data_IF_890692082873
#
_entry.id   IF_890692082873
#
_cell.length_a   1.000
_cell.length_b   1.000
_cell.length_c   1.000
_cell.angle_alpha   90.00
_cell.angle_beta   90.00
_cell.angle_gamma   90.00
#
_symmetry.space_group_name_H-M   'P 1'
#
loop_
_entity.id
_entity.type
_entity.pdbx_description
1 polymer ?
#
# COMPACT_ATOMS: atom_id res chain seq x y z
N UNK A 1 162.20 -51.46 -14.25
CA UNK A 1 162.10 -51.39 -16.15
C UNK A 1 161.11 -52.45 -16.66
N UNK A 2 159.66 -51.74 -17.44
CA UNK A 2 158.50 -52.29 -17.77
C UNK A 2 157.11 -52.14 -16.95
N UNK A 3 156.88 -50.83 -17.06
CA UNK A 3 155.54 -50.74 -18.29
C UNK A 3 154.50 -51.57 -18.57
N UNK A 4 153.25 -50.36 -18.36
CA UNK A 4 152.18 -51.32 -19.25
C UNK A 4 151.67 -51.71 -18.12
N UNK A 5 149.77 -51.39 -18.35
CA UNK A 5 148.94 -51.43 -18.95
C UNK A 5 147.96 -50.72 -17.96
N UNK A 6 147.60 -49.94 -18.88
CA UNK A 6 146.32 -48.86 -18.67
C UNK A 6 145.15 -49.37 -19.45
N UNK A 7 143.97 -48.39 -19.00
CA UNK A 7 142.41 -49.25 -19.80
C UNK A 7 141.89 -50.78 -19.94
N UNK A 8 141.25 -50.31 -18.43
CA UNK A 8 139.52 -51.46 -19.03
C UNK A 8 138.51 -51.08 -18.10
N UNK A 9 137.83 -49.56 -18.52
CA UNK A 9 136.80 -49.47 -17.75
C UNK A 9 135.30 -48.38 -18.85
N UNK A 10 135.86 -48.63 -19.71
CA UNK A 10 135.01 -47.30 -21.13
C UNK A 10 133.66 -48.33 -22.12
N UNK A 11 133.53 -49.66 -21.37
CA UNK A 11 132.60 -50.38 -22.10
C UNK A 11 130.88 -50.66 -21.40
N UNK A 12 130.81 -50.16 -20.32
CA UNK A 12 129.70 -49.74 -19.88
C UNK A 12 128.86 -48.68 -20.01
N UNK A 13 129.69 -47.55 -20.35
CA UNK A 13 129.27 -45.89 -20.74
C UNK A 13 127.94 -46.40 -21.61
N UNK A 14 129.19 -46.67 -23.07
CA UNK A 14 128.44 -46.34 -24.24
C UNK A 14 127.83 -46.99 -24.62
N UNK A 15 126.78 -48.04 -24.27
CA UNK A 15 125.62 -48.90 -23.95
C UNK A 15 124.55 -48.43 -23.89
N UNK A 16 124.50 -47.52 -22.31
CA UNK A 16 123.56 -47.09 -21.65
C UNK A 16 123.42 -46.37 -22.26
N UNK A 17 123.50 -45.35 -22.92
CA UNK A 17 123.15 -43.78 -23.74
C UNK A 17 122.01 -44.23 -24.88
N UNK A 18 122.11 -44.95 -25.49
CA UNK A 18 121.21 -45.65 -26.73
C UNK A 18 120.06 -45.83 -25.95
N UNK A 19 119.87 -46.67 -25.01
CA UNK A 19 118.40 -47.30 -23.71
C UNK A 19 118.19 -45.94 -23.37
N UNK A 20 118.59 -44.87 -22.94
CA UNK A 20 118.70 -44.17 -22.32
C UNK A 20 117.66 -43.35 -23.08
N UNK A 21 117.90 -43.02 -24.20
CA UNK A 21 117.45 -42.05 -25.04
C UNK A 21 116.30 -42.66 -25.77
N UNK A 22 116.16 -44.04 -26.09
CA UNK A 22 114.73 -44.71 -26.67
C UNK A 22 114.03 -44.86 -25.05
N UNK A 23 114.11 -44.62 -24.05
CA UNK A 23 113.08 -44.83 -22.73
C UNK A 23 112.66 -43.34 -22.56
N UNK A 24 113.38 -42.37 -22.95
CA UNK A 24 113.49 -40.94 -23.03
C UNK A 24 112.19 -40.59 -24.15
N UNK A 25 112.37 -41.14 -25.65
CA UNK A 25 111.71 -40.94 -26.56
C UNK A 25 110.37 -41.64 -26.44
N UNK A 26 110.14 -43.05 -25.65
CA UNK A 26 109.24 -43.53 -25.28
C UNK A 26 107.95 -42.99 -24.28
N UNK A 27 109.05 -42.49 -23.09
CA UNK A 27 108.16 -41.31 -22.54
C UNK A 27 107.59 -40.35 -22.87
N UNK A 28 108.44 -39.65 -23.67
CA UNK A 28 107.74 -38.27 -24.51
C UNK A 28 106.70 -38.46 -25.02
N UNK A 29 106.90 -39.82 -26.06
CA UNK A 29 105.46 -39.95 -26.66
C UNK A 29 104.27 -40.48 -26.41
N UNK A 30 104.42 -40.86 -24.65
CA UNK A 30 103.59 -41.02 -24.00
C UNK A 30 102.84 -39.88 -23.09
N UNK A 31 103.44 -39.26 -22.86
CA UNK A 31 103.21 -37.98 -22.37
C UNK A 31 102.56 -36.82 -23.19
N UNK A 32 103.02 -36.86 -24.71
CA UNK A 32 102.46 -35.80 -25.66
C UNK A 32 101.27 -36.51 -26.25
N UNK A 33 100.91 -37.70 -25.75
CA UNK A 33 99.51 -38.75 -26.48
C UNK A 33 98.54 -38.24 -25.14
N UNK A 34 98.91 -38.32 -23.82
CA UNK A 34 98.28 -37.77 -22.86
C UNK A 34 98.20 -36.38 -22.84
N UNK A 35 98.97 -35.60 -23.04
CA UNK A 35 98.53 -33.62 -23.22
C UNK A 35 97.34 -34.03 -24.32
N UNK A 36 97.21 -34.40 -25.41
CA UNK A 36 96.67 -34.08 -26.79
C UNK A 36 95.45 -34.62 -26.16
N UNK A 37 95.05 -35.60 -25.36
CA UNK A 37 93.90 -36.20 -24.55
C UNK A 37 93.54 -35.05 -23.41
N UNK A 38 94.04 -34.42 -22.65
CA UNK A 38 93.94 -33.69 -21.73
C UNK A 38 93.14 -32.48 -22.47
N UNK A 39 93.85 -31.57 -24.02
CA UNK A 39 93.55 -31.11 -24.91
C UNK A 39 92.05 -31.38 -25.43
N UNK A 40 91.82 -32.55 -25.57
CA UNK A 40 91.06 -32.70 -26.41
C UNK A 40 89.41 -32.72 -25.68
N UNK A 41 89.68 -33.31 -24.23
CA UNK A 41 89.22 -33.40 -22.71
C UNK A 41 88.79 -32.05 -22.85
N UNK A 42 89.85 -30.81 -22.66
CA UNK A 42 89.26 -29.67 -22.15
C UNK A 42 88.37 -28.88 -23.07
N UNK A 43 88.69 -29.02 -24.85
CA UNK A 43 87.72 -28.86 -25.28
C UNK A 43 86.30 -28.94 -26.06
N UNK A 44 86.12 -30.49 -25.23
CA UNK A 44 85.12 -30.73 -24.94
C UNK A 44 84.06 -29.77 -23.85
N UNK A 45 84.79 -29.93 -22.71
CA UNK A 45 83.89 -29.64 -21.42
C UNK A 45 83.74 -28.20 -22.17
N UNK A 46 84.83 -27.29 -22.49
CA UNK A 46 84.45 -25.92 -22.74
C UNK A 46 83.35 -25.75 -24.18
N UNK A 47 83.15 -26.94 -24.90
CA UNK A 47 82.22 -26.66 -25.60
C UNK A 47 80.60 -27.41 -25.31
N UNK A 48 80.44 -28.15 -24.12
CA UNK A 48 79.72 -28.59 -23.53
C UNK A 48 78.75 -27.67 -22.67
N UNK A 49 79.92 -26.63 -21.85
CA UNK A 49 79.35 -25.32 -20.87
C UNK A 49 78.78 -24.73 -21.54
N UNK A 50 79.70 -23.97 -22.80
CA UNK A 50 79.02 -22.93 -23.42
C UNK A 50 77.53 -23.40 -23.98
N UNK A 51 77.34 -24.67 -24.52
CA UNK A 51 76.01 -25.20 -24.64
C UNK A 51 74.75 -24.94 -23.54
N UNK A 52 75.49 -25.19 -22.61
CA UNK A 52 74.34 -25.35 -21.38
C UNK A 52 74.70 -23.51 -20.48
N UNK A 53 75.40 -22.96 -20.57
CA UNK A 53 75.12 -21.45 -20.58
C UNK A 53 74.18 -20.57 -21.44
N UNK A 54 74.51 -21.35 -22.69
CA UNK A 54 73.10 -20.73 -23.78
C UNK A 54 71.67 -20.97 -23.46
N UNK A 55 71.69 -22.40 -22.94
CA UNK A 55 69.86 -22.89 -22.29
C UNK A 55 69.67 -22.11 -21.48
N UNK A 56 70.72 -21.97 -20.46
CA UNK A 56 70.42 -21.59 -19.17
C UNK A 56 69.77 -19.78 -19.13
N UNK A 57 70.64 -19.23 -20.28
CA UNK A 57 69.79 -18.32 -20.51
C UNK A 57 69.07 -17.91 -21.06
N UNK A 58 68.60 -18.77 -21.87
CA UNK A 58 67.40 -19.10 -22.48
C UNK A 58 66.05 -19.40 -21.69
N UNK A 59 66.45 -20.43 -20.98
CA UNK A 59 65.24 -20.65 -19.98
C UNK A 59 65.34 -19.50 -18.63
N UNK A 60 66.10 -18.72 -18.32
CA UNK A 60 65.69 -17.78 -17.73
C UNK A 60 65.11 -16.85 -18.22
N UNK A 61 65.05 -16.04 -19.23
CA UNK A 61 64.47 -15.12 -19.98
C UNK A 61 63.29 -15.85 -20.30
N UNK A 62 62.89 -17.31 -20.44
CA UNK A 62 61.36 -17.56 -20.71
C UNK A 62 60.93 -17.64 -19.47
N UNK A 63 61.38 -17.87 -18.02
CA UNK A 63 61.26 -17.37 -16.67
C UNK A 63 60.69 -16.63 -16.62
N UNK A 64 61.43 -15.44 -16.98
CA UNK A 64 61.49 -13.91 -16.48
C UNK A 64 59.60 -13.38 -17.50
N UNK A 65 59.16 -13.42 -18.53
CA UNK A 65 58.73 -13.33 -19.51
C UNK A 65 57.33 -14.60 -19.00
N UNK A 66 57.02 -15.34 -18.66
CA UNK A 66 56.05 -16.31 -18.01
C UNK A 66 56.01 -15.71 -16.35
N UNK A 67 56.68 -15.28 -15.46
CA UNK A 67 56.56 -14.59 -14.24
C UNK A 67 55.54 -12.90 -14.66
N UNK A 68 56.20 -12.09 -15.58
CA UNK A 68 55.70 -11.22 -15.73
C UNK A 68 53.67 -11.46 -16.32
N UNK A 69 53.84 -12.03 -17.32
CA UNK A 69 52.58 -12.42 -17.90
C UNK A 69 51.82 -12.72 -16.64
N UNK A 70 52.27 -13.66 -15.54
CA UNK A 70 51.53 -14.28 -14.16
C UNK A 70 51.09 -13.41 -13.69
N UNK A 71 51.76 -12.42 -13.37
CA UNK A 71 51.28 -10.83 -12.61
C UNK A 71 50.27 -10.19 -13.26
N UNK A 72 50.78 -9.94 -14.63
CA UNK A 72 49.75 -9.10 -15.57
C UNK A 72 47.79 -9.97 -15.09
N UNK A 73 48.48 -11.87 -15.27
CA UNK A 73 46.86 -12.27 -15.60
C UNK A 73 46.61 -11.96 -13.96
N UNK A 74 46.98 -11.86 -13.18
CA UNK A 74 46.50 -12.31 -11.48
C UNK A 74 45.69 -10.36 -11.30
N UNK A 75 46.65 -9.58 -11.76
CA UNK A 75 46.01 -8.13 -11.93
C UNK A 75 44.50 -8.02 -12.06
N UNK A 76 44.85 -8.42 -13.41
CA UNK A 76 43.40 -8.76 -14.30
C UNK A 76 42.16 -9.39 -13.43
N UNK A 77 42.42 -10.85 -12.84
CA UNK A 77 42.11 -11.27 -12.24
C UNK A 77 40.97 -10.87 -11.32
N UNK A 78 41.87 -9.79 -10.51
CA UNK A 78 41.50 -9.51 -8.92
C UNK A 78 40.61 -8.54 -9.71
N UNK A 79 41.02 -7.43 -10.86
CA UNK A 79 40.47 -6.52 -11.26
C UNK A 79 38.71 -6.72 -11.97
N UNK A 80 38.58 -7.76 -12.28
CA UNK A 80 37.36 -8.56 -12.99
C UNK A 80 36.66 -9.02 -11.86
N UNK A 81 36.91 -9.46 -10.83
CA UNK A 81 36.29 -9.90 -9.82
C UNK A 81 35.58 -9.11 -8.86
N UNK A 82 36.73 -7.16 -8.68
CA UNK A 82 35.59 -6.55 -8.25
C UNK A 82 34.79 -5.63 -9.04
N UNK A 83 35.13 -5.58 -10.61
CA UNK A 83 33.39 -5.51 -11.02
C UNK A 83 32.59 -6.22 -10.89
N UNK A 84 32.80 -7.86 -10.69
CA UNK A 84 31.92 -9.01 -10.97
C UNK A 84 30.98 -8.85 -9.52
N UNK A 85 32.00 -8.38 -8.53
CA UNK A 85 30.85 -8.16 -6.83
C UNK A 85 30.62 -7.18 -7.17
N UNK A 86 31.03 -5.79 -7.44
CA UNK A 86 29.93 -4.71 -7.82
C UNK A 86 28.75 -4.93 -8.94
N UNK A 87 29.20 -5.91 -9.59
CA UNK A 87 27.62 -5.98 -10.16
C UNK A 87 26.65 -6.71 -9.97
N UNK A 88 27.14 -7.63 -9.18
CA UNK A 88 26.23 -8.84 -8.07
C UNK A 88 25.20 -7.49 -6.89
N UNK A 89 26.18 -6.84 -6.54
CA UNK A 89 25.77 -5.74 -5.66
C UNK A 89 24.35 -4.89 -6.34
N UNK A 90 24.92 -4.61 -7.73
CA UNK A 90 23.90 -3.37 -8.62
C UNK A 90 22.75 -4.48 -8.62
N UNK A 91 22.52 -5.62 -8.83
CA UNK A 91 21.66 -6.60 -9.69
C UNK A 91 20.40 -7.05 -8.04
N UNK A 92 21.01 -6.87 -6.79
CA UNK A 92 20.67 -7.29 -5.82
C UNK A 92 19.67 -6.18 -5.31
N UNK A 93 20.52 -4.77 -5.72
CA UNK A 93 19.60 -3.65 -4.83
C UNK A 93 18.38 -3.76 -6.27
N UNK A 94 18.50 -3.91 -7.62
CA UNK A 94 17.42 -3.72 -8.23
C UNK A 94 16.26 -4.93 -8.75
N UNK A 95 17.09 -6.07 -7.79
CA UNK A 95 15.42 -7.46 -7.89
C UNK A 95 14.95 -6.53 -6.60
N UNK A 96 15.54 -6.39 -5.30
CA UNK A 96 14.60 -5.55 -4.30
C UNK A 96 13.53 -4.13 -4.66
N UNK A 97 14.17 -3.22 -5.51
CA UNK A 97 13.27 -2.49 -6.07
C UNK A 97 12.01 -2.61 -6.83
N UNK A 98 12.66 -3.80 -7.78
CA UNK A 98 11.52 -4.21 -8.87
C UNK A 98 10.23 -4.90 -7.53
N UNK A 99 10.59 -5.81 -7.08
CA UNK A 99 9.67 -6.30 -5.84
C UNK A 99 8.98 -5.48 -5.30
N UNK A 100 9.76 -4.27 -5.13
CA UNK A 100 8.82 -3.09 -3.94
C UNK A 100 7.66 -2.37 -5.10
N UNK A 101 8.31 -2.10 -6.22
CA UNK A 101 7.14 -1.24 -7.33
C UNK A 101 6.14 -1.97 -7.61
N UNK A 102 6.41 -3.91 -7.36
CA UNK A 102 5.44 -4.63 -7.98
C UNK A 102 4.49 -4.41 -6.73
N UNK A 103 4.63 -4.73 -5.82
CA UNK A 103 4.20 -4.90 -4.20
C UNK A 103 3.36 -3.58 -4.31
N UNK A 104 3.76 -2.29 -4.51
CA UNK A 104 3.10 -0.99 -4.96
C UNK A 104 1.70 -1.05 -5.90
N UNK A 105 2.20 -1.72 -6.99
CA UNK A 105 1.24 -1.66 -7.91
C UNK A 105 0.67 -2.63 -7.52
N UNK A 106 0.65 -3.56 -7.16
CA UNK A 106 -0.59 -4.87 -6.62
C UNK A 106 -1.57 -3.79 -5.46
N UNK A 107 -0.80 -3.65 -4.59
CA UNK A 107 -2.14 -2.53 -3.55
C UNK A 107 -2.61 -1.54 -4.08
N UNK A 108 -2.13 -0.82 -5.26
CA UNK A 108 -2.88 0.89 -6.17
C UNK A 108 -3.59 -0.24 -6.73
N UNK A 109 -3.59 -1.32 -7.34
CA UNK A 109 -4.98 -2.48 -7.96
C UNK A 109 -5.82 -2.70 -7.06
N UNK A 110 -5.48 -3.43 -5.84
CA UNK A 110 -6.67 -3.34 -4.89
C UNK A 110 -7.60 -2.59 -4.55
N UNK A 111 -6.33 -1.34 -3.76
CA UNK A 111 -7.45 0.04 -3.59
C UNK A 111 -8.34 1.02 -4.74
N UNK A 112 -7.92 0.58 -6.15
CA UNK A 112 -8.73 0.80 -6.85
C UNK A 112 -9.78 0.17 -7.43
N UNK A 113 -9.38 -1.46 -7.29
CA UNK A 113 -11.13 -2.42 -7.39
C UNK A 113 -12.20 -1.88 -6.22
N UNK A 114 -11.64 -2.08 -4.87
CA UNK A 114 -12.10 -1.34 -3.81
C UNK A 114 -12.97 -0.44 -4.19
N UNK A 115 -12.62 1.14 -4.47
CA UNK A 115 -12.94 2.56 -4.63
C UNK A 115 -14.07 2.01 -6.00
N UNK A 116 -13.56 1.53 -6.99
CA UNK A 116 -15.15 1.16 -8.24
C UNK A 116 -16.01 0.27 -7.34
N UNK A 117 -15.66 -0.37 -6.53
CA UNK A 117 -17.17 -1.60 -6.20
C UNK A 117 -17.91 -0.63 -5.04
N UNK A 118 -17.06 0.81 -4.44
CA UNK A 118 -17.70 1.48 -3.20
C UNK A 118 -18.38 2.80 -4.08
N UNK A 119 -17.85 2.97 -5.15
CA UNK A 119 -18.54 3.71 -6.32
C UNK A 119 -20.03 3.08 -6.89
N UNK A 120 -19.73 1.93 -7.04
CA UNK A 120 -20.82 1.63 -7.78
C UNK A 120 -21.84 1.19 -6.39
N UNK A 121 -21.79 0.38 -5.36
CA UNK A 121 -22.53 0.75 -3.99
C UNK A 121 -23.46 2.04 -4.08
N UNK A 122 -22.28 2.93 -3.70
CA UNK A 122 -22.71 4.15 -3.44
C UNK A 122 -24.16 4.98 -5.00
N UNK A 123 -23.74 4.59 -6.44
CA UNK A 123 -24.76 4.69 -7.11
C UNK A 123 -25.95 4.30 -6.96
N UNK A 124 -26.09 2.66 -6.47
CA UNK A 124 -27.45 1.89 -6.16
C UNK A 124 -27.87 2.08 -5.30
N UNK A 125 -27.08 2.41 -4.30
CA UNK A 125 -28.19 3.51 -2.99
C UNK A 125 -28.52 4.84 -3.53
N UNK A 126 -28.39 5.66 -4.45
CA UNK A 126 -28.55 7.11 -4.82
C UNK A 126 -30.03 6.54 -5.46
N UNK A 127 -30.06 5.57 -6.07
CA UNK A 127 -31.49 4.96 -6.99
C UNK A 127 -31.94 4.85 -6.06
N UNK A 128 -31.75 3.82 -5.09
CA UNK A 128 -32.91 3.45 -4.39
C UNK A 128 -33.49 4.49 -3.21
N UNK A 129 -32.85 5.71 -3.56
CA UNK A 129 -32.85 7.19 -2.30
C UNK A 129 -34.11 7.33 -2.67
N UNK A 130 -33.86 7.91 -4.35
CA UNK A 130 -34.85 8.28 -5.31
C UNK A 130 -35.89 8.00 -5.24
N UNK A 131 -35.80 6.41 -5.64
CA UNK A 131 -37.55 6.18 -5.56
C UNK A 131 -37.64 5.77 -4.38
N UNK A 132 -37.32 5.79 -3.25
CA UNK A 132 -37.92 5.97 -1.93
C UNK A 132 -38.86 7.16 -1.67
N UNK A 133 -37.80 8.39 -1.89
CA UNK A 133 -38.20 9.68 -1.97
C UNK A 133 -39.49 9.53 -3.01
N UNK A 134 -39.55 9.46 -3.57
CA UNK A 134 -40.63 9.20 -4.96
C UNK A 134 -42.00 8.88 -3.84
N UNK A 135 -41.87 7.71 -3.49
CA UNK A 135 -42.86 7.20 -3.22
C UNK A 135 -43.22 7.79 -1.50
N UNK A 136 -42.37 8.47 -0.92
CA UNK A 136 -43.19 9.17 0.38
C UNK A 136 -43.49 10.40 -0.04
N UNK A 137 -43.60 11.29 -0.97
CA UNK A 137 -43.73 12.26 -1.47
C UNK A 137 -45.69 12.05 -2.25
N UNK A 138 -45.65 10.70 -2.74
CA UNK A 138 -46.56 9.99 -3.27
C UNK A 138 -47.96 9.58 -2.36
N UNK A 139 -46.99 9.08 -1.09
CA UNK A 139 -47.55 9.05 -0.09
C UNK A 139 -48.43 9.96 0.73
N UNK A 140 -47.19 10.96 1.20
CA UNK A 140 -47.68 12.46 1.60
C UNK A 140 -48.96 13.29 0.79
N UNK A 141 -48.60 13.43 -0.08
CA UNK A 141 -50.13 13.50 -0.95
C UNK A 141 -51.28 12.56 -0.58
N UNK A 142 -51.36 11.75 -0.85
CA UNK A 142 -52.87 10.75 -0.01
C UNK A 142 -53.01 11.03 1.05
N UNK A 143 -51.90 11.26 1.62
CA UNK A 143 -52.65 11.63 3.59
C UNK A 143 -53.17 12.92 3.01
N UNK A 144 -52.40 14.00 2.81
CA UNK A 144 -53.23 14.94 2.49
C UNK A 144 -54.83 15.19 2.13
N UNK A 145 -54.53 14.64 0.59
CA UNK A 145 -55.89 13.98 0.48
C UNK A 145 -56.89 13.74 1.38
N UNK A 146 -56.79 12.12 1.95
CA UNK A 146 -57.49 12.05 2.97
C UNK A 146 -57.67 13.06 3.89
N UNK A 147 -57.24 13.67 4.52
CA UNK A 147 -57.42 14.43 5.57
C UNK A 147 -58.42 15.63 4.95
N UNK A 148 -58.28 16.43 4.22
CA UNK A 148 -58.63 17.30 3.32
C UNK A 148 -60.82 16.72 3.04
N UNK A 149 -60.59 15.33 2.89
CA UNK A 149 -61.59 14.83 2.60
C UNK A 149 -62.55 14.39 3.70
N UNK A 150 -61.72 13.94 5.13
CA UNK A 150 -62.26 14.22 6.38
C UNK A 150 -63.01 15.72 6.46
N UNK A 151 -62.11 16.29 6.43
CA UNK A 151 -62.75 17.81 6.59
C UNK A 151 -63.86 18.21 5.98
N UNK A 152 -64.36 17.81 4.94
CA UNK A 152 -65.13 18.08 3.92
C UNK A 152 -66.35 17.01 4.16
N UNK A 153 -66.58 15.92 4.77
CA UNK A 153 -67.11 14.99 5.44
C UNK A 153 -67.52 15.46 6.87
N UNK A 154 -66.47 15.96 7.85
CA UNK A 154 -67.06 16.13 8.68
C UNK A 154 -68.12 17.64 8.78
N UNK A 155 -67.49 18.29 7.60
CA UNK A 155 -68.67 19.37 7.32
C UNK A 155 -70.01 19.19 7.45
N UNK A 156 -69.94 18.36 6.06
CA UNK A 156 -71.07 17.73 5.71
C UNK A 156 -72.29 16.88 6.54
N UNK A 157 -71.32 16.46 7.83
CA UNK A 157 -72.17 15.52 8.59
C UNK A 157 -72.60 16.75 9.41
N UNK A 158 -71.85 17.66 9.74
CA UNK A 158 -72.21 18.83 10.64
C UNK A 158 -73.67 19.37 10.60
N UNK A 159 -73.63 19.50 8.95
CA UNK A 159 -74.92 20.27 8.60
C UNK A 159 -75.69 19.19 8.33
N UNK A 160 -75.67 18.16 7.88
CA UNK A 160 -77.17 17.19 7.85
C UNK A 160 -77.27 17.19 9.38
N UNK A 161 -76.93 17.01 10.36
CA UNK A 161 -77.11 16.90 11.97
C UNK A 161 -77.70 18.05 12.13
N UNK A 162 -77.36 19.37 11.88
CA UNK A 162 -78.46 20.83 12.35
C UNK A 162 -80.01 20.33 11.21
N UNK A 163 -79.75 19.96 10.20
CA UNK A 163 -80.64 20.23 9.32
C UNK A 163 -82.05 18.81 9.99
N UNK A 164 -81.51 17.99 10.51
CA UNK A 164 -82.02 16.91 11.03
C UNK A 164 -82.69 17.48 12.57
N UNK A 165 -81.71 18.01 13.12
CA UNK A 165 -82.32 18.63 14.15
C UNK A 165 -83.45 19.70 14.24
N UNK A 166 -83.42 20.64 13.37
CA UNK A 166 -84.33 21.30 13.00
C UNK A 166 -85.71 20.59 12.52
N UNK A 167 -85.72 19.72 11.41
CA UNK A 167 -86.71 19.08 11.20
C UNK A 167 -87.44 18.41 12.52
N UNK A 168 -86.97 17.68 13.60
CA UNK A 168 -87.22 17.25 14.90
C UNK A 168 -87.93 18.33 15.50
N UNK A 169 -87.16 19.27 15.67
CA UNK A 169 -87.86 20.50 16.36
C UNK A 169 -89.12 21.29 15.24
N UNK A 170 -89.27 20.91 14.20
CA UNK A 170 -90.67 21.84 13.35
C UNK A 170 -91.53 21.05 13.78
N UNK A 171 -91.35 19.36 13.70
CA UNK A 171 -92.11 18.08 14.21
C UNK A 171 -92.75 18.29 15.22
N UNK A 172 -91.78 18.36 16.68
CA UNK A 172 -92.17 18.57 17.52
C UNK A 172 -93.39 19.99 18.25
N UNK A 173 -92.91 21.09 17.15
CA UNK A 173 -93.76 22.35 17.25
C UNK A 173 -95.22 22.08 17.07
N UNK A 174 -95.43 21.25 15.58
CA UNK A 174 -96.48 20.89 15.11
C UNK A 174 -97.44 20.08 16.04
N UNK A 175 -96.78 18.85 17.11
CA UNK A 175 -97.58 18.09 17.77
C UNK A 175 -97.75 18.92 19.08
N UNK A 176 -96.77 19.25 19.81
CA UNK A 176 -96.71 19.87 20.59
C UNK A 176 -96.53 21.25 21.08
N UNK A 177 -95.87 21.96 20.67
CA UNK A 177 -95.50 23.13 20.64
C UNK A 177 -96.68 24.76 20.48
N UNK A 178 -97.57 24.11 20.12
CA UNK A 178 -98.59 25.64 19.88
C UNK A 178 -98.87 26.48 21.16
N UNK A 179 -98.09 27.54 21.39
CA UNK A 179 -98.45 28.47 22.93
C UNK A 179 -99.47 28.62 22.35
N UNK A 180 -99.91 28.10 23.56
CA UNK A 180 -100.78 28.94 24.50
C UNK A 180 -101.59 30.01 23.99
N UNK A 181 -102.41 30.64 24.14
CA UNK A 181 -102.80 32.47 24.14
C UNK A 181 -102.90 32.67 25.96
N UNK A 182 -101.77 34.26 25.56
CA UNK A 182 -101.92 34.73 26.85
C UNK A 182 -102.89 35.09 27.12
N UNK A 183 -104.41 35.09 26.98
CA UNK A 183 -105.31 34.98 27.61
C UNK A 183 -105.82 33.65 27.85
N UNK A 184 -105.43 32.59 27.37
CA UNK A 184 -105.49 31.68 28.08
C UNK A 184 -105.07 30.61 29.46
N UNK A 185 -103.90 31.00 29.24
CA UNK A 185 -102.72 30.83 30.32
C UNK A 185 -102.41 31.97 31.46
N UNK A 186 -103.42 32.13 32.45
CA UNK A 186 -103.60 32.45 33.46
C UNK A 186 -102.00 32.50 34.61
N UNK A 187 -101.89 31.10 34.71
CA UNK A 187 -101.17 30.73 35.57
C UNK A 187 -99.61 30.00 34.72
N UNK A 188 -98.88 29.75 35.74
CA UNK A 188 -97.38 29.27 35.04
C UNK A 188 -97.66 27.63 35.48
N UNK A 189 -97.53 26.60 34.72
CA UNK A 189 -97.94 25.94 34.92
C UNK A 189 -96.54 24.49 36.02
N UNK A 190 -95.53 25.31 35.94
CA UNK A 190 -94.85 25.01 36.39
C UNK A 190 -94.84 25.12 38.30
N UNK A 191 -96.04 26.40 38.51
CA UNK A 191 -95.53 26.50 40.18
C UNK A 191 -96.88 26.90 39.81
N UNK A 192 -98.40 26.67 39.67
CA UNK A 192 -99.33 27.02 39.43
C UNK A 192 -99.79 28.26 39.78
N UNK A 193 -98.97 29.28 40.01
CA UNK A 193 -99.27 30.47 40.60
C UNK A 193 -99.44 31.64 38.94
N UNK A 194 -100.55 32.50 39.61
CA UNK A 194 -100.85 33.24 38.43
C UNK A 194 -100.25 34.55 38.45
N UNK A 195 -99.92 34.79 37.14
CA UNK A 195 -99.14 35.67 36.61
C UNK A 195 -99.94 37.65 36.86
N UNK A 196 -99.05 37.97 37.83
CA UNK A 196 -98.91 39.39 38.00
C UNK A 196 -98.35 40.59 37.83
N UNK A 197 -98.10 41.68 37.34
CA UNK A 197 -97.23 42.12 37.25
C UNK A 197 -95.96 42.50 38.18
N UNK A 198 -96.57 42.63 39.71
CA UNK A 198 -95.52 42.14 40.59
C UNK A 198 -94.34 40.96 40.16
N UNK A 199 -94.44 40.27 39.46
CA UNK A 199 -93.42 39.16 39.20
C UNK A 199 -92.68 39.60 38.11
N UNK A 200 -92.76 40.20 37.45
CA UNK A 200 -92.37 40.75 35.85
C UNK A 200 -91.35 41.54 36.22
N UNK A 201 -90.48 42.22 37.08
CA UNK A 201 -89.52 42.85 37.88
C UNK A 201 -88.17 42.42 38.04
N UNK A 202 -88.07 41.08 37.87
CA UNK A 202 -86.86 40.69 38.37
C UNK A 202 -85.86 39.76 37.25
N UNK A 203 -85.80 40.56 36.39
CA UNK A 203 -84.80 40.05 35.22
C UNK A 203 -83.62 40.99 34.49
N UNK A 204 -83.91 41.98 34.71
CA UNK A 204 -82.92 43.29 34.21
C UNK A 204 -82.10 43.39 35.59
N UNK A 205 -81.65 43.07 36.66
CA UNK A 205 -80.82 43.13 37.87
C UNK A 205 -79.96 41.91 38.10
N UNK A 206 -80.20 40.93 37.33
CA UNK A 206 -79.05 39.86 37.76
C UNK A 206 -78.22 39.39 36.01
N UNK A 207 -78.41 39.64 35.02
CA UNK A 207 -77.51 40.03 33.95
C UNK A 207 -76.50 40.57 33.01
N UNK A 208 -75.74 41.53 34.54
CA UNK A 208 -74.55 42.16 34.50
C UNK A 208 -73.45 41.43 35.14
N UNK A 209 -73.63 40.10 35.72
CA UNK A 209 -72.87 39.70 36.63
C UNK A 209 -72.29 37.77 35.73
N UNK A 210 -72.52 37.58 34.76
CA UNK A 210 -71.94 36.09 34.45
C UNK A 210 -71.39 36.41 33.03
N UNK A 211 -71.07 37.10 32.00
CA UNK A 211 -70.36 36.83 31.02
C UNK A 211 -69.04 37.22 31.59
N UNK A 212 -68.29 37.27 32.92
CA UNK A 212 -67.27 36.48 33.10
C UNK A 212 -66.81 35.00 33.24
N UNK A 213 -67.68 33.99 32.90
CA UNK A 213 -66.93 33.37 33.21
C UNK A 213 -66.42 32.03 31.69
N UNK A 214 -66.74 32.40 30.81
CA UNK A 214 -66.59 31.58 29.75
C UNK A 214 -65.57 32.32 28.62
N UNK A 215 -64.31 32.36 29.23
CA UNK A 215 -63.04 32.79 28.88
C UNK A 215 -61.92 32.25 29.11
N UNK A 216 -62.14 31.24 29.93
CA UNK A 216 -61.33 30.11 30.26
C UNK A 216 -60.61 28.44 29.70
N UNK A 217 -60.54 28.07 28.90
CA UNK A 217 -60.29 26.88 28.08
C UNK A 217 -59.77 27.05 26.98
N UNK A 218 -58.36 27.17 26.89
CA UNK A 218 -57.41 27.22 26.20
C UNK A 218 -56.08 26.14 26.92
N UNK A 219 -56.45 24.86 26.71
CA UNK A 219 -55.31 23.70 26.94
C UNK A 219 -55.04 22.36 26.19
N UNK A 220 -54.56 22.71 24.79
CA UNK A 220 -53.61 21.66 24.66
C UNK A 220 -52.82 22.18 23.70
N UNK A 221 -51.28 22.02 23.78
CA UNK A 221 -50.16 21.77 22.71
C UNK A 221 -50.48 20.44 21.90
N UNK A 222 -50.18 20.52 20.80
CA UNK A 222 -49.12 18.84 20.42
C UNK A 222 -47.60 19.71 20.62
N UNK A 223 -46.68 18.35 20.94
CA UNK A 223 -45.61 18.52 21.18
C UNK A 223 -44.84 17.80 19.79
N UNK A 224 -43.78 19.15 19.12
CA UNK A 224 -43.34 18.95 18.41
C UNK A 224 -42.35 18.35 18.54
N UNK A 225 -41.86 17.03 18.46
CA UNK A 225 -40.48 16.05 18.85
C UNK A 225 -39.89 16.71 17.53
N UNK A 226 -38.14 16.51 17.88
CA UNK A 226 -37.32 17.35 17.33
C UNK A 226 -36.76 16.68 15.96
N UNK A 227 -35.88 17.79 15.72
CA UNK A 227 -35.06 17.48 14.48
C UNK A 227 -33.77 18.07 14.56
N UNK A 228 -32.74 17.42 15.49
CA UNK A 228 -31.78 18.65 15.71
C UNK A 228 -30.63 18.85 14.21
N UNK A 229 -30.49 19.94 13.78
CA UNK A 229 -29.51 19.89 12.84
C UNK A 229 -28.16 20.04 13.04
N UNK A 230 -27.72 18.88 12.62
CA UNK A 230 -25.93 19.06 13.15
C UNK A 230 -25.35 19.54 11.88
N UNK A 231 -24.78 20.96 11.94
CA UNK A 231 -24.11 21.24 11.47
C UNK A 231 -22.68 21.43 11.53
N UNK A 232 -21.96 20.70 11.30
CA UNK A 232 -20.60 20.35 11.84
C UNK A 232 -19.79 19.57 10.95
N UNK A 233 -19.55 19.66 9.85
CA UNK A 233 -18.06 19.14 9.31
C UNK A 233 -17.66 19.65 7.84
N UNK A 234 -17.23 20.72 7.60
CA UNK A 234 -16.69 21.31 6.36
C UNK A 234 -15.79 21.85 6.65
N UNK A 235 -14.55 21.86 7.25
CA UNK A 235 -12.99 22.12 7.08
C UNK A 235 -12.14 21.16 7.31
N UNK A 236 -11.61 20.28 6.62
CA UNK A 236 -10.09 20.02 5.68
C UNK A 236 -10.20 19.40 4.36
N UNK A 237 -9.70 20.51 3.36
CA UNK A 237 -9.05 20.62 2.30
C UNK A 237 -9.09 21.82 1.76
N UNK A 238 -7.25 22.36 1.82
CA UNK A 238 -6.92 22.60 1.15
C UNK A 238 -5.26 22.81 1.53
N UNK A 239 -4.69 22.12 0.85
CA UNK A 239 -3.21 22.76 0.54
C UNK A 239 -2.31 23.37 1.68
#
# INVERSE_FOLDING_TARGET
>A
METGVVYRRKSAQQTQFPMFFQDCESSLKQKTELVTKLEAKTALITETFQKLEEKYEKLEKDRLTAEESKRNLSQKLAEKETIATSAEGDLKIEREWRTSLQDSMVKDRNKMSQMTQEMSLLKAKAEKYDVLKAEHEKLKEHCSQQELTLEELGVQLSVSRLKVADLEEEARMKTDGQWASDKEVQSCKACTKEFNLRRRKIFSLLYSSLDSFFSIRNLSAPQVFGVAHLDSLNRFSSV
#
